data_IF_519984447587
#
_entry.id   IF_519984447587
#
_cell.length_a   1.000
_cell.length_b   1.000
_cell.length_c   1.000
_cell.angle_alpha   90.00
_cell.angle_beta   90.00
_cell.angle_gamma   90.00
#
_symmetry.space_group_name_H-M   'P 1'
#
loop_
_entity.id
_entity.type
_entity.pdbx_description
1 polymer ?
#
# COMPACT_ATOMS: atom_id res chain seq x y z
N UNK A 1 -1.48 4.58 14.08
CA UNK A 1 -2.34 4.18 12.54
C UNK A 1 -3.85 4.60 12.73
N UNK A 2 -3.93 5.08 11.77
CA UNK A 2 -5.40 6.01 11.90
C UNK A 2 -6.06 4.84 11.11
N UNK A 3 -5.95 4.08 9.80
CA UNK A 3 -6.63 3.35 8.96
C UNK A 3 -5.34 2.47 8.70
N UNK A 4 -6.06 1.30 8.05
CA UNK A 4 -5.51 0.55 7.34
C UNK A 4 -5.08 0.40 5.76
N UNK A 5 -4.51 0.13 4.89
CA UNK A 5 -5.10 0.38 3.84
C UNK A 5 -4.50 -1.21 3.05
N UNK A 6 -4.95 -1.58 1.89
CA UNK A 6 -4.83 -2.96 1.20
C UNK A 6 -4.29 -2.56 -0.08
N UNK A 7 -3.28 -3.24 -0.48
CA UNK A 7 -2.93 -3.69 -2.08
C UNK A 7 -3.71 -4.50 -2.40
N UNK A 8 -4.39 -4.96 -3.56
CA UNK A 8 -5.07 -5.45 -4.27
C UNK A 8 -4.54 -7.05 -5.03
N UNK A 9 -4.66 -7.80 -4.55
CA UNK A 9 -6.15 -8.26 -4.22
C UNK A 9 -5.77 -9.08 -2.41
N UNK A 10 -4.61 -9.51 -2.35
CA UNK A 10 -3.89 -10.41 -1.96
C UNK A 10 -3.45 -9.48 0.07
N UNK A 11 -3.05 -8.19 -0.48
CA UNK A 11 -2.93 -7.15 0.95
C UNK A 11 -4.40 -7.07 1.66
N UNK A 12 -5.85 -7.06 0.54
CA UNK A 12 -6.85 -7.08 0.95
C UNK A 12 -7.38 -8.25 2.11
N UNK A 13 -7.00 -9.45 2.27
CA UNK A 13 -7.47 -10.21 2.96
C UNK A 13 -7.00 -10.07 4.42
N UNK A 14 -5.32 -10.16 4.02
CA UNK A 14 -4.87 -9.22 5.52
C UNK A 14 -4.27 -7.94 6.08
N UNK A 15 -4.86 -6.89 5.33
CA UNK A 15 -5.12 -5.69 5.49
C UNK A 15 -6.60 -5.72 6.18
N UNK A 16 -7.99 -6.19 5.35
CA UNK A 16 -9.25 -6.14 5.96
C UNK A 16 -9.44 -6.98 7.70
N UNK A 17 -8.71 -8.12 7.74
CA UNK A 17 -8.32 -8.63 8.82
C UNK A 17 -7.80 -8.26 10.31
N UNK A 18 -6.48 -7.53 9.32
CA UNK A 18 -5.83 -6.62 10.60
C UNK A 18 -6.90 -5.22 11.22
N UNK A 19 -7.23 -4.24 9.86
CA UNK A 19 -8.17 -3.40 10.15
C UNK A 19 -9.51 -3.50 11.22
N UNK A 20 -9.98 -5.11 11.15
CA UNK A 20 -11.33 -5.15 11.88
C UNK A 20 -10.30 -5.83 13.47
N UNK A 21 -9.09 -6.17 13.80
CA UNK A 21 -8.84 -6.58 14.88
C UNK A 21 -8.58 -5.09 15.79
N UNK A 22 -7.98 -4.33 14.69
CA UNK A 22 -7.50 -3.18 15.14
C UNK A 22 -8.92 -2.11 15.66
N UNK A 23 -9.97 -2.42 14.93
CA UNK A 23 -11.15 -1.67 15.36
C UNK A 23 -11.07 0.29 14.42
N UNK A 24 -9.98 -0.54 12.90
CA UNK A 24 -9.84 0.93 12.50
C UNK A 24 -10.36 0.52 11.27
N UNK A 25 -10.19 1.48 10.66
CA UNK A 25 -10.87 1.93 8.69
C UNK A 25 -10.31 1.12 8.08
N UNK A 26 -10.87 0.48 6.84
CA UNK A 26 -10.06 -0.14 5.80
C UNK A 26 -10.12 0.43 4.36
N UNK A 27 -8.60 0.75 3.63
CA UNK A 27 -9.14 1.39 2.68
C UNK A 27 -8.54 0.74 1.29
N UNK A 28 -8.88 0.38 0.26
CA UNK A 28 -8.87 -0.40 -0.87
C UNK A 28 -7.71 1.07 -1.63
N UNK A 29 -6.66 0.18 -1.80
CA UNK A 29 -5.92 0.69 -3.12
C UNK A 29 -6.01 -0.66 -4.34
N UNK A 30 -6.93 -0.26 -5.63
CA UNK A 30 -6.78 -1.30 -6.61
C UNK A 30 -6.38 -0.65 -7.72
N UNK A 31 -6.25 -1.49 -8.66
CA UNK A 31 -5.83 -0.93 -10.38
C UNK A 31 -6.84 -0.26 -11.13
N UNK A 32 -6.61 0.06 -11.94
CA UNK A 32 -7.04 1.62 -12.79
C UNK A 32 -8.20 0.78 -13.01
N UNK A 33 -9.73 1.75 -12.76
CA UNK A 33 -10.69 1.48 -13.32
C UNK A 33 -11.69 0.18 -12.40
N UNK A 34 -11.19 0.24 -11.20
CA UNK A 34 -12.18 -0.78 -10.42
C UNK A 34 -12.92 -0.14 -9.09
N UNK A 35 -12.71 0.97 -8.78
CA UNK A 35 -13.25 2.41 -8.01
C UNK A 35 -14.24 2.85 -8.38
N UNK A 36 -15.56 3.12 -7.69
CA UNK A 36 -16.17 4.28 -8.59
C UNK A 36 -16.38 5.10 -8.45
N UNK A 37 -15.48 5.46 -8.04
CA UNK A 37 -15.51 7.37 -7.03
C UNK A 37 -14.35 8.12 -7.95
N UNK A 38 -14.06 9.09 -7.53
CA UNK A 38 -12.89 10.01 -8.23
C UNK A 38 -11.56 9.36 -7.44
N UNK A 39 -10.63 9.13 -7.86
CA UNK A 39 -9.31 8.51 -7.49
C UNK A 39 -8.15 9.50 -8.01
N UNK A 40 -7.09 9.60 -7.06
CA UNK A 40 -6.10 9.84 -7.31
C UNK A 40 -5.28 8.65 -7.86
N UNK A 41 -4.12 9.01 -9.09
CA UNK A 41 -3.96 7.41 -9.75
C UNK A 41 -2.26 7.65 -9.47
N UNK A 42 -1.33 6.10 -9.52
CA UNK A 42 -0.10 6.45 -9.24
C UNK A 42 0.36 5.21 -10.46
N UNK A 43 1.17 5.63 -11.76
CA UNK A 43 1.87 4.44 -12.30
C UNK A 43 2.95 3.93 -12.20
N UNK A 44 3.45 2.66 -12.12
CA UNK A 44 5.07 2.12 -11.45
C UNK A 44 4.95 1.40 -12.42
N UNK A 45 6.55 0.91 -13.00
CA UNK A 45 6.79 0.49 -13.82
C UNK A 45 6.71 -1.17 -13.51
N UNK A 46 6.80 -2.06 -14.44
CA UNK A 46 6.60 -3.68 -14.36
C UNK A 46 8.20 -3.76 -15.36
N UNK A 47 8.65 -5.05 -14.96
CA UNK A 47 9.61 -5.51 -16.01
C UNK A 47 9.32 -5.48 -17.31
N UNK A 48 8.52 -5.67 -18.31
CA UNK A 48 7.68 -5.27 -19.08
C UNK A 48 6.50 -4.44 -19.00
N UNK A 49 6.82 -2.83 -18.95
CA UNK A 49 5.69 -2.10 -19.26
C UNK A 49 5.46 -1.48 -18.23
N UNK A 50 3.92 -1.07 -17.73
CA UNK A 50 3.83 -0.16 -16.78
C UNK A 50 2.43 -0.41 -16.06
N UNK A 51 1.74 -0.19 -15.05
CA UNK A 51 0.62 -0.87 -14.78
C UNK A 51 0.34 0.08 -13.74
N UNK A 52 -1.24 0.83 -13.39
CA UNK A 52 -1.44 1.64 -12.51
C UNK A 52 -2.18 1.39 -11.69
N UNK A 53 -2.08 1.66 -10.19
CA UNK A 53 -3.06 1.70 -8.94
C UNK A 53 -3.83 2.96 -8.69
N UNK A 54 -5.16 3.04 -8.08
CA UNK A 54 -5.64 4.08 -7.76
C UNK A 54 -6.23 3.72 -6.36
N UNK A 55 -6.68 4.58 -5.55
CA UNK A 55 -7.30 5.44 -4.48
C UNK A 55 -8.20 6.49 -4.32
N UNK A 56 -9.40 6.42 -3.71
CA UNK A 56 -10.49 7.61 -3.54
C UNK A 56 -9.44 8.94 -3.29
N UNK A 57 -9.71 9.69 -3.36
CA UNK A 57 -9.74 10.97 -3.57
C UNK A 57 -9.97 11.69 -1.88
N UNK A 58 -11.02 11.26 -1.20
CA UNK A 58 -11.24 11.17 -0.28
C UNK A 58 -11.28 10.21 0.76
N UNK A 59 -10.09 9.05 0.76
CA UNK A 59 -9.99 8.19 1.32
C UNK A 59 -8.99 8.31 2.74
N UNK A 60 -8.03 9.26 2.32
CA UNK A 60 -7.45 9.76 3.32
C UNK A 60 -7.93 11.25 3.86
N UNK A 61 -6.99 11.37 5.27
CA UNK A 61 -7.41 13.01 5.81
C UNK A 61 -6.43 13.25 5.91
N UNK A 62 -5.77 14.50 5.68
CA UNK A 62 -4.46 15.10 5.65
C UNK A 62 -3.81 14.85 7.29
N UNK A 63 -2.65 14.31 7.58
CA UNK A 63 -2.15 13.90 8.41
C UNK A 63 -2.12 12.36 8.96
N UNK A 64 -3.11 11.58 8.60
CA UNK A 64 -3.52 10.14 8.92
C UNK A 64 -2.38 9.76 8.62
N UNK A 65 -2.10 8.65 9.82
CA UNK A 65 -1.14 7.74 9.41
C UNK A 65 -1.59 6.53 8.95
N UNK A 66 -1.26 5.90 8.20
CA UNK A 66 -2.02 4.89 6.91
C UNK A 66 -0.89 3.54 6.82
N UNK A 67 -1.35 2.45 7.14
CA UNK A 67 -0.66 1.21 7.22
C UNK A 67 -1.02 0.39 6.33
N UNK A 68 -0.18 0.67 5.11
CA UNK A 68 -0.45 -0.08 3.65
C UNK A 68 0.38 -1.64 3.80
N UNK A 69 -0.88 -2.50 3.35
CA UNK A 69 -0.69 -4.00 3.57
C UNK A 69 -0.57 -5.09 2.75
N UNK A 70 0.24 -5.25 2.25
CA UNK A 70 0.72 -6.74 1.21
C UNK A 70 0.92 -8.14 1.73
N UNK A 71 0.35 -9.07 1.21
CA UNK A 71 1.64 -10.03 1.24
C UNK A 71 2.86 -10.26 1.09
N UNK A 72 3.50 -10.16 -0.03
CA UNK A 72 4.98 -9.80 -0.34
C UNK A 72 5.49 -8.35 -0.50
N UNK A 73 6.58 -7.82 -0.14
CA UNK A 73 7.47 -7.83 -0.86
C UNK A 73 8.66 -8.20 -1.44
N UNK A 74 8.49 -7.67 -2.66
CA UNK A 74 9.64 -8.46 -3.76
C UNK A 74 10.26 -6.94 -3.96
N UNK A 75 10.01 -6.47 -5.41
CA UNK A 75 11.02 -5.36 -6.38
C UNK A 75 10.50 -3.81 -5.21
N UNK A 76 9.36 -3.76 -4.65
CA UNK A 76 8.91 -2.65 -3.93
C UNK A 76 8.19 -1.47 -4.64
N UNK A 77 7.87 -2.03 -6.04
CA UNK A 77 7.54 -1.19 -7.36
C UNK A 77 6.00 -0.74 -6.80
N UNK A 78 5.23 -1.93 -6.33
CA UNK A 78 3.63 -1.28 -5.95
C UNK A 78 3.55 -1.02 -4.57
N UNK A 79 4.64 -1.40 -3.96
CA UNK A 79 4.16 -0.70 -2.28
C UNK A 79 4.61 1.06 -2.42
N UNK A 80 5.63 1.13 -3.15
CA UNK A 80 6.02 2.40 -3.51
C UNK A 80 4.89 3.41 -4.04
N UNK A 81 4.28 2.94 -4.52
CA UNK A 81 3.27 3.65 -5.78
C UNK A 81 2.35 3.79 -4.84
N UNK A 82 1.62 2.99 -4.18
CA UNK A 82 0.68 3.16 -2.81
C UNK A 82 1.16 4.05 -1.82
N UNK A 83 2.49 3.90 -1.41
CA UNK A 83 3.03 5.13 -0.66
C UNK A 83 2.63 6.49 -1.11
N UNK A 84 3.01 6.79 -2.19
CA UNK A 84 2.50 7.55 -3.20
C UNK A 84 1.78 8.66 -3.03
N UNK A 85 0.59 7.66 -3.13
CA UNK A 85 -0.77 7.99 -3.42
C UNK A 85 -1.26 8.72 -1.80
N UNK A 86 -1.03 7.76 -0.77
CA UNK A 86 -1.05 8.10 0.86
C UNK A 86 -0.29 9.73 0.89
N UNK A 87 0.51 10.02 0.38
CA UNK A 87 1.47 10.96 0.58
C UNK A 87 0.77 12.36 -0.56
N UNK A 88 -0.36 11.75 -1.55
CA UNK A 88 -0.78 13.05 -1.96
C UNK A 88 -1.94 13.52 -1.97
N UNK A 89 -2.11 12.27 -0.85
CA UNK A 89 -3.80 12.55 -0.22
C UNK A 89 -3.30 13.46 1.14
N UNK A 90 -2.26 13.54 1.84
CA UNK A 90 -1.49 14.08 2.47
C UNK A 90 -1.64 13.74 3.86
N UNK A 91 -1.58 11.69 3.91
CA UNK A 91 -1.52 10.95 5.04
C UNK A 91 0.22 10.86 4.67
N UNK A 92 0.38 9.87 6.43
CA UNK A 92 1.87 9.35 5.83
C UNK A 92 2.34 8.11 6.33
N UNK A 93 2.44 7.20 4.69
CA UNK A 93 2.44 5.66 5.14
C UNK A 93 3.63 5.21 5.72
N UNK A 94 3.09 4.08 6.37
CA UNK A 94 4.26 3.08 7.00
C UNK A 94 3.86 1.70 6.07
N UNK A 95 4.68 0.76 6.20
CA UNK A 95 4.26 -0.86 5.54
C UNK A 95 4.61 -2.13 6.30
N UNK A 96 3.65 -2.80 5.81
CA UNK A 96 3.42 -4.29 6.67
C UNK A 96 3.41 -5.31 6.06
N UNK A 97 4.70 -6.27 5.76
CA UNK A 97 4.33 -7.67 4.55
C UNK A 97 4.19 -8.81 5.65
N UNK A 98 3.77 -9.86 4.84
CA UNK A 98 3.70 -11.04 5.61
C UNK A 98 4.89 -11.34 5.10
N UNK A 99 5.68 -11.76 4.09
CA UNK A 99 7.02 -12.11 3.22
C UNK A 99 7.68 -10.89 2.44
N UNK A 100 9.00 -10.79 3.10
CA UNK A 100 10.09 -10.06 2.64
C UNK A 100 11.02 -11.20 1.20
N UNK A 101 11.36 -10.99 -0.05
CA UNK A 101 12.23 -11.35 -0.97
C UNK A 101 13.58 -10.41 -0.58
N UNK A 102 14.43 -10.58 0.40
CA UNK A 102 15.60 -9.75 1.11
C UNK A 102 16.36 -9.25 0.00
N UNK A 103 16.48 -10.58 -0.91
CA UNK A 103 17.70 -10.47 -2.47
C UNK A 103 17.65 -9.66 -3.41
N UNK A 104 15.55 -9.30 -3.40
CA UNK A 104 15.23 -8.02 -4.45
C UNK A 104 15.15 -6.75 -3.85
N UNK A 105 16.31 -6.60 -2.80
CA UNK A 105 16.24 -5.21 -1.68
C UNK A 105 14.75 -3.92 -2.36
N UNK A 106 13.72 -4.37 -2.13
CA UNK A 106 12.68 -3.86 -2.14
C UNK A 106 12.59 -2.39 -0.94
N UNK A 107 12.75 -2.92 0.28
CA UNK A 107 12.50 -1.89 1.12
C UNK A 107 13.43 -0.77 1.07
N UNK A 108 14.46 -1.03 0.17
CA UNK A 108 15.50 0.37 -0.12
C UNK A 108 14.48 1.61 -0.83
N UNK A 109 13.23 1.21 -1.54
CA UNK A 109 12.43 1.92 -2.40
C UNK A 109 11.73 2.75 -0.96
N UNK A 110 11.55 1.86 0.20
CA UNK A 110 10.49 2.58 1.22
C UNK A 110 11.50 2.90 1.99
N UNK A 111 12.66 3.45 2.33
CA UNK A 111 13.39 3.64 3.51
C UNK A 111 12.94 4.89 4.10
N UNK A 112 12.18 5.69 3.69
CA UNK A 112 11.61 7.23 4.47
C UNK A 112 10.38 6.72 4.89
N UNK A 113 10.05 5.54 5.10
CA UNK A 113 8.76 5.06 5.84
C UNK A 113 9.24 3.84 6.56
N UNK A 114 8.51 3.57 7.91
CA UNK A 114 8.64 2.26 8.73
C UNK A 114 8.06 1.46 7.58
N UNK A 115 8.81 0.38 7.67
CA UNK A 115 8.85 -0.90 7.56
C UNK A 115 8.55 -1.89 7.96
N UNK A 116 7.66 -2.90 8.18
CA UNK A 116 7.71 -4.23 8.46
C UNK A 116 7.53 -5.73 7.88
N UNK A 117 8.70 -6.79 8.42
CA UNK A 117 8.25 -8.05 6.79
C UNK A 117 8.25 -8.72 8.12
N UNK A 118 7.49 -9.81 8.65
CA UNK A 118 7.36 -11.18 9.43
C UNK A 118 8.53 -11.95 9.21
N UNK A 119 8.34 -12.53 7.86
CA UNK A 119 9.61 -13.05 7.52
C UNK A 119 10.53 -12.53 6.18
N UNK A 120 12.05 -12.72 6.01
CA UNK A 120 12.62 -12.57 5.29
C UNK A 120 13.04 -13.82 5.01
N UNK A 121 12.89 -13.84 3.15
CA UNK A 121 13.29 -14.87 2.58
C UNK A 121 14.50 -14.21 1.50
#
# INVERSE_FOLDING_TARGET
>A
ADSIAGIEARGFIFGAALAYELGLGFLPIRKSGKLPWKCVKEEYALEYGKDTIEMHEDAVKRGESVIIVDDLLATGGTAAAAGNIVRKLGGEPSFAFIIELAALNGAELLKDSRVISLAKL
#
